data_IF_564126667598
#
_entry.id   IF_564126667598
#
_cell.length_a   1.000
_cell.length_b   1.000
_cell.length_c   1.000
_cell.angle_alpha   90.00
_cell.angle_beta   90.00
_cell.angle_gamma   90.00
#
_symmetry.space_group_name_H-M   'P 1'
#
loop_
_entity.id
_entity.type
_entity.pdbx_description
1 polymer ?
#
# COMPACT_ATOMS: atom_id res chain seq x y z
N UNK A 1 -1.67 -22.42 -0.49
CA UNK A 1 -0.52 -21.91 -1.43
C UNK A 1 -0.24 -20.68 -0.44
N UNK A 2 1.70 -20.82 0.46
CA UNK A 2 2.04 -20.01 0.89
C UNK A 2 2.57 -18.92 -0.58
N UNK A 3 2.41 -18.13 -0.21
CA UNK A 3 2.92 -17.11 -1.19
C UNK A 3 4.61 -16.59 -0.80
N UNK A 4 5.39 -16.72 -1.35
CA UNK A 4 6.46 -16.89 -1.45
C UNK A 4 7.23 -15.24 -1.32
N UNK A 5 6.82 -14.27 -1.13
CA UNK A 5 6.49 -12.93 -1.17
C UNK A 5 7.34 -12.35 -0.11
N UNK A 6 8.73 -12.57 0.11
CA UNK A 6 9.46 -11.91 1.25
C UNK A 6 9.25 -10.12 1.10
N UNK A 7 8.48 -10.02 1.87
CA UNK A 7 8.33 -8.85 2.27
C UNK A 7 9.38 -8.62 3.45
N UNK A 8 10.47 -8.00 3.38
CA UNK A 8 11.18 -8.06 4.18
C UNK A 8 10.86 -6.48 5.27
N UNK A 9 9.79 -6.84 6.10
CA UNK A 9 10.03 -6.20 7.09
C UNK A 9 10.81 -6.33 8.10
N UNK A 10 12.19 -6.03 7.72
CA UNK A 10 13.25 -6.24 8.98
C UNK A 10 13.33 -5.39 10.28
N UNK A 11 12.56 -4.44 10.02
CA UNK A 11 11.95 -3.70 11.36
C UNK A 11 10.67 -4.45 11.90
N UNK A 12 10.22 -5.72 12.30
CA UNK A 12 9.59 -6.42 13.22
C UNK A 12 8.26 -5.92 13.06
N UNK A 13 7.88 -5.47 12.42
CA UNK A 13 6.60 -5.09 11.95
C UNK A 13 5.56 -5.82 12.63
N UNK A 14 4.33 -5.89 13.25
CA UNK A 14 3.33 -6.48 13.40
C UNK A 14 1.94 -6.00 12.31
N UNK A 15 1.85 -6.94 10.72
CA UNK A 15 0.85 -6.61 10.11
C UNK A 15 -0.47 -6.84 11.13
N UNK A 16 -1.44 -5.77 10.47
CA UNK A 16 -2.59 -5.71 11.22
C UNK A 16 -3.52 -6.19 9.75
N UNK A 17 -3.60 -5.62 8.68
CA UNK A 17 -4.58 -5.71 7.50
C UNK A 17 -3.63 -5.58 6.28
N UNK A 18 -4.25 -6.47 5.07
CA UNK A 18 -3.49 -6.55 4.42
C UNK A 18 -4.85 -6.55 3.01
N UNK A 19 -4.87 -6.31 2.20
CA UNK A 19 -5.47 -6.50 0.88
C UNK A 19 -5.13 -6.22 -0.18
N UNK A 20 -5.09 -6.85 -1.46
CA UNK A 20 -4.97 -6.29 -2.52
C UNK A 20 -5.79 -5.83 -3.40
N UNK A 21 -5.78 -5.02 -4.23
CA UNK A 21 -7.14 -4.46 -4.89
C UNK A 21 -7.28 -5.13 -5.99
N UNK A 22 -8.46 -5.45 -5.92
CA UNK A 22 -9.15 -6.67 -7.79
C UNK A 22 -8.59 -5.80 -8.84
N UNK A 23 -8.36 -6.31 -9.69
CA UNK A 23 -8.39 -6.00 -11.09
C UNK A 23 -7.23 -4.24 -10.93
N UNK A 24 -5.94 -4.97 -9.72
CA UNK A 24 -4.76 -4.15 -10.40
C UNK A 24 -3.78 -4.58 -9.43
N UNK A 25 -2.25 -3.89 -9.81
CA UNK A 25 -1.15 -4.44 -8.81
C UNK A 25 -0.91 -3.66 -7.13
N UNK A 26 -2.34 -3.17 -6.87
CA UNK A 26 -2.02 -2.47 -5.53
C UNK A 26 -2.53 -2.96 -4.66
N UNK A 27 -1.82 -3.48 -3.68
CA UNK A 27 -1.62 -3.56 -2.00
C UNK A 27 -1.52 -2.53 -1.07
N UNK A 28 -2.86 -2.73 -0.34
CA UNK A 28 -2.80 -1.55 0.81
C UNK A 28 -2.93 -2.31 1.53
N UNK A 29 -2.55 -1.60 2.84
CA UNK A 29 -1.78 -2.59 4.27
C UNK A 29 -1.24 -1.66 5.91
N UNK A 30 -2.02 -2.19 7.10
CA UNK A 30 -1.76 -1.79 8.23
C UNK A 30 -0.66 -2.49 8.69
N UNK A 31 0.49 -1.78 9.36
CA UNK A 31 1.56 -1.91 10.17
C UNK A 31 1.66 -1.37 11.36
N UNK A 32 2.13 -2.25 12.58
CA UNK A 32 2.70 -1.75 13.55
C UNK A 32 4.02 -2.27 14.15
N UNK A 33 4.52 -1.24 14.48
CA UNK A 33 6.35 -1.63 14.79
C UNK A 33 6.09 -1.48 16.48
N UNK A 34 6.81 -2.24 16.97
CA UNK A 34 6.84 -2.34 18.11
C UNK A 34 5.41 -1.55 18.76
N UNK A 35 5.77 -0.67 19.99
CA UNK A 35 4.90 0.29 20.55
C UNK A 35 4.49 1.64 20.11
N UNK A 36 4.83 1.93 18.73
CA UNK A 36 4.81 2.69 17.51
C UNK A 36 3.08 3.19 17.25
N UNK A 37 2.78 4.01 16.47
CA UNK A 37 1.37 4.16 16.34
C UNK A 37 1.38 2.60 14.88
N UNK A 38 0.16 2.48 14.34
CA UNK A 38 -0.14 1.49 13.24
C UNK A 38 0.04 3.38 12.36
N UNK A 39 0.20 2.21 10.61
CA UNK A 39 0.64 2.76 9.64
C UNK A 39 0.32 2.34 8.32
N UNK A 40 -0.59 3.05 7.64
CA UNK A 40 -0.90 2.21 6.29
C UNK A 40 0.19 2.36 5.42
N UNK A 41 0.10 1.33 4.86
CA UNK A 41 1.23 1.43 3.15
C UNK A 41 0.25 1.46 2.07
N UNK A 42 0.97 1.92 1.07
CA UNK A 42 0.34 1.31 -0.73
C UNK A 42 1.57 0.48 -1.14
N UNK A 43 1.61 -0.16 -1.81
CA UNK A 43 2.57 -0.82 -2.61
C UNK A 43 1.74 -1.07 -4.10
N UNK A 44 3.01 -1.32 -5.04
CA UNK A 44 2.53 -2.05 -6.11
C UNK A 44 3.34 -2.87 -6.38
N UNK A 45 2.44 -3.65 -7.00
CA UNK A 45 3.56 -5.01 -7.68
C UNK A 45 4.11 -4.69 -9.19
N UNK A 46 5.30 -4.80 -9.30
CA UNK A 46 5.96 -4.81 -10.59
C UNK A 46 6.80 -5.39 -10.66
N UNK A 47 7.36 -5.67 -12.48
CA UNK A 47 8.15 -6.75 -12.56
C UNK A 47 9.45 -6.12 -12.71
N UNK A 48 10.66 -6.09 -12.15
CA UNK A 48 11.87 -6.12 -12.25
C UNK A 48 12.32 -6.52 -13.57
N UNK A 49 13.94 -5.67 -14.00
CA UNK A 49 14.61 -6.56 -14.94
C UNK A 49 14.94 -7.55 -15.36
N UNK A 50 15.10 -8.57 -14.76
CA UNK A 50 15.21 -10.00 -14.50
C UNK A 50 13.80 -10.88 -14.51
N UNK A 51 12.44 -9.88 -14.33
CA UNK A 51 11.21 -10.39 -15.09
C UNK A 51 10.51 -10.93 -13.61
N UNK A 52 11.15 -10.75 -12.38
CA UNK A 52 10.73 -11.44 -11.20
C UNK A 52 9.70 -9.71 -10.83
N UNK A 53 8.89 -10.80 -9.91
CA UNK A 53 7.56 -9.58 -9.38
C UNK A 53 8.49 -8.85 -7.87
N UNK A 54 8.14 -7.95 -8.01
CA UNK A 54 9.01 -6.71 -6.45
C UNK A 54 7.64 -6.29 -6.23
N UNK A 55 8.16 -5.55 -4.92
CA UNK A 55 6.99 -4.54 -4.48
C UNK A 55 7.54 -3.27 -4.42
N UNK A 56 6.82 -2.16 -5.22
CA UNK A 56 7.36 -0.66 -5.15
C UNK A 56 6.26 -0.22 -4.35
N UNK A 57 7.22 0.53 -3.37
CA UNK A 57 6.37 1.66 -2.12
C UNK A 57 5.78 2.40 -2.90
N UNK A 58 4.34 3.04 -2.52
CA UNK A 58 3.88 4.03 -3.01
C UNK A 58 3.55 5.11 -2.11
N UNK A 59 3.26 4.63 -0.73
CA UNK A 59 3.42 5.55 0.43
C UNK A 59 3.17 4.99 1.62
N UNK A 60 3.57 5.76 2.78
CA UNK A 60 3.30 5.09 4.27
C UNK A 60 2.75 6.36 4.77
N UNK A 61 2.19 6.02 5.19
CA UNK A 61 1.13 7.39 6.36
C UNK A 61 0.60 7.00 7.54
N UNK A 62 0.49 8.12 8.69
CA UNK A 62 -0.25 7.90 9.79
C UNK A 62 -1.75 8.17 9.49
N UNK A 63 -2.44 7.52 10.55
CA UNK A 63 -4.04 8.34 10.37
C UNK A 63 -3.99 9.03 9.81
N UNK A 64 -3.92 10.27 10.39
CA UNK A 64 -4.18 11.77 10.33
C UNK A 64 -4.07 12.67 8.94
N UNK A 65 -2.87 11.85 8.47
CA UNK A 65 -2.41 11.67 6.83
C UNK A 65 -3.20 11.28 5.89
N UNK A 66 -3.95 9.75 6.31
CA UNK A 66 -5.27 9.13 5.73
C UNK A 66 -6.26 9.75 5.76
N UNK A 67 -6.74 10.50 6.66
CA UNK A 67 -7.91 11.03 7.20
C UNK A 67 -7.90 12.41 6.22
N UNK A 68 -6.48 13.34 5.78
CA UNK A 68 -6.81 14.09 5.24
C UNK A 68 -6.94 14.27 3.71
N UNK A 69 -6.18 13.18 3.39
CA UNK A 69 -6.03 12.46 1.81
C UNK A 69 -7.05 12.03 1.59
N UNK A 70 -7.98 11.40 2.02
CA UNK A 70 -9.27 10.81 1.58
C UNK A 70 -10.12 11.81 0.76
N UNK A 71 -10.48 13.06 1.05
CA UNK A 71 -11.16 13.83 0.38
C UNK A 71 -10.93 14.46 -0.78
N UNK A 72 -9.60 14.73 -0.36
CA UNK A 72 -8.59 15.07 -2.01
C UNK A 72 -8.39 14.11 -2.90
N UNK A 73 -8.17 12.39 -2.41
CA UNK A 73 -8.63 11.27 -3.59
C UNK A 73 -10.04 11.59 -4.03
N UNK A 74 -11.19 11.82 -3.44
CA UNK A 74 -12.47 11.82 -3.97
C UNK A 74 -12.52 12.93 -5.26
N UNK A 75 -11.51 13.69 -4.65
CA UNK A 75 -11.58 15.40 -6.17
C UNK A 75 -11.14 15.04 -7.09
N UNK A 76 -9.51 14.58 -7.02
CA UNK A 76 -9.07 13.90 -8.05
C UNK A 76 -9.78 12.50 -8.93
N UNK A 77 -10.57 11.99 -8.00
CA UNK A 77 -10.89 10.74 -8.75
C UNK A 77 -12.25 11.30 -9.78
N UNK A 78 -12.56 12.41 -9.31
CA UNK A 78 -13.33 13.11 -9.79
C UNK A 78 -13.50 14.28 -10.91
N UNK A 79 -12.00 14.84 -11.33
CA UNK A 79 -11.20 15.22 -12.23
C UNK A 79 -11.17 13.65 -13.16
N UNK A 80 -10.15 12.98 -12.92
CA UNK A 80 -9.74 12.08 -13.50
C UNK A 80 -11.18 11.16 -14.10
N UNK A 81 -12.63 10.96 -13.64
CA UNK A 81 -13.10 10.58 -14.29
C UNK A 81 -13.88 11.33 -15.48
N UNK A 82 -13.60 12.94 -15.34
CA UNK A 82 -14.28 13.83 -16.76
C UNK A 82 -13.07 13.73 -18.06
N UNK A 83 -12.05 12.65 -17.93
CA UNK A 83 -11.34 13.34 -19.18
C UNK A 83 -11.20 11.78 -19.02
N UNK A 84 -11.95 10.95 -19.23
CA UNK A 84 -12.42 9.59 -19.55
C UNK A 84 -13.85 9.62 -20.24
#
# INVERSE_FOLDING_TARGET
>A
MKSKYKFSDEAGGKKIFEEKIEDTELVVSVYKIGNGFPKMQIVREVKDSDGDFVFKKLGRMYLSEVEALIPVMEKVRKIMKKGR
#
